data_IF_493658368278
#
_entry.id   IF_493658368278
#
_cell.length_a   1.000
_cell.length_b   1.000
_cell.length_c   1.000
_cell.angle_alpha   90.00
_cell.angle_beta   90.00
_cell.angle_gamma   90.00
#
_symmetry.space_group_name_H-M   'P 1'
#
loop_
_entity.id
_entity.type
_entity.pdbx_description
1 polymer ?
#
# COMPACT_ATOMS: atom_id res chain seq x y z
N UNK A 1 -25.45 7.93 -38.75
CA UNK A 1 -24.16 7.83 -38.57
C UNK A 1 -23.48 9.22 -39.21
N UNK A 2 -22.91 10.27 -37.91
CA UNK A 2 -22.56 11.40 -38.23
C UNK A 2 -20.49 11.75 -38.44
N UNK A 3 -20.69 11.80 -39.49
CA UNK A 3 -19.03 12.07 -39.83
C UNK A 3 -18.61 13.64 -39.29
N UNK A 4 -17.82 13.54 -37.85
CA UNK A 4 -17.12 14.72 -37.72
C UNK A 4 -15.93 15.10 -38.52
N UNK A 5 -15.92 16.00 -39.05
CA UNK A 5 -14.39 16.48 -39.18
C UNK A 5 -13.62 17.51 -38.49
N UNK A 6 -12.47 16.98 -37.63
CA UNK A 6 -12.02 17.91 -37.15
C UNK A 6 -10.56 18.70 -37.83
N UNK A 7 -10.42 19.88 -38.23
CA UNK A 7 -9.49 20.35 -38.78
C UNK A 7 -8.08 20.63 -37.62
N UNK A 8 -6.90 20.31 -37.70
CA UNK A 8 -6.33 20.66 -37.14
C UNK A 8 -5.28 21.92 -37.81
N UNK A 9 -5.31 23.18 -37.16
CA UNK A 9 -4.61 24.54 -37.57
C UNK A 9 -3.55 23.96 -37.04
N UNK A 10 -1.92 23.95 -37.60
CA UNK A 10 -0.88 24.07 -37.43
C UNK A 10 -0.24 24.95 -36.80
N UNK A 11 0.52 25.29 -35.45
CA UNK A 11 0.84 26.15 -34.70
C UNK A 11 2.15 26.46 -35.35
N UNK A 12 3.12 28.00 -35.29
CA UNK A 12 4.33 28.35 -35.78
C UNK A 12 5.45 27.70 -34.85
N UNK A 13 6.69 27.52 -35.75
CA UNK A 13 7.42 27.71 -34.75
C UNK A 13 8.33 28.90 -34.76
N UNK A 14 8.78 29.13 -33.40
CA UNK A 14 9.53 30.31 -33.24
C UNK A 14 10.98 30.07 -32.96
N UNK A 15 11.86 31.01 -33.63
CA UNK A 15 13.09 30.86 -33.77
C UNK A 15 13.86 32.14 -32.92
N UNK A 16 14.88 31.49 -32.35
CA UNK A 16 15.59 32.57 -32.47
C UNK A 16 16.03 33.46 -30.50
N UNK A 17 16.86 32.81 -30.25
CA UNK A 17 17.50 33.89 -29.24
C UNK A 17 18.75 33.64 -29.49
N UNK A 18 19.37 33.80 -29.68
CA UNK A 18 21.34 34.10 -29.79
C UNK A 18 21.67 34.78 -28.13
N UNK A 19 22.20 34.01 -27.18
CA UNK A 19 22.59 34.46 -26.39
C UNK A 19 24.09 34.93 -26.45
N UNK A 20 24.91 35.89 -26.63
CA UNK A 20 26.18 36.60 -26.49
C UNK A 20 26.76 36.09 -25.10
N UNK A 21 27.89 35.05 -25.02
CA UNK A 21 29.02 35.26 -24.12
C UNK A 21 29.77 36.23 -23.99
N UNK A 22 29.91 37.17 -23.04
CA UNK A 22 30.77 38.27 -22.52
C UNK A 22 31.76 37.36 -21.41
N UNK A 23 32.92 37.11 -21.73
CA UNK A 23 34.17 36.57 -20.59
C UNK A 23 34.40 37.95 -20.23
N UNK A 24 34.45 38.31 -18.49
CA UNK A 24 35.79 38.67 -17.86
C UNK A 24 35.21 39.10 -16.44
N UNK A 25 35.70 38.23 -15.28
CA UNK A 25 36.22 38.67 -14.21
C UNK A 25 36.43 37.20 -12.56
N UNK A 26 37.88 37.13 -13.13
CA UNK A 26 38.47 36.16 -12.56
C UNK A 26 38.58 36.43 -11.09
N UNK A 27 37.80 35.85 -9.94
CA UNK A 27 37.39 36.52 -8.49
C UNK A 27 36.84 34.98 -8.26
N UNK A 28 37.64 34.12 -7.05
CA UNK A 28 37.38 32.82 -6.49
C UNK A 28 36.54 32.09 -6.87
N UNK A 29 37.21 30.70 -7.63
CA UNK A 29 37.20 29.62 -7.97
C UNK A 29 36.78 28.68 -6.46
N UNK A 30 36.01 28.90 -5.62
CA UNK A 30 35.79 28.23 -4.52
C UNK A 30 34.74 27.35 -4.86
N UNK A 31 34.32 25.87 -4.31
CA UNK A 31 33.95 24.79 -5.25
C UNK A 31 32.06 25.08 -5.35
N UNK A 32 31.60 25.54 -6.64
CA UNK A 32 30.35 25.90 -6.64
C UNK A 32 29.99 23.86 -7.13
N UNK A 33 30.84 23.29 -7.27
CA UNK A 33 31.00 21.98 -8.11
C UNK A 33 30.67 20.88 -6.71
N UNK A 34 31.04 21.18 -5.11
CA UNK A 34 30.80 20.53 -4.06
C UNK A 34 29.66 20.86 -3.32
N UNK A 35 29.13 21.66 -3.65
CA UNK A 35 27.65 22.31 -3.34
C UNK A 35 27.08 21.54 -3.87
N UNK A 36 27.14 21.20 -5.21
CA UNK A 36 26.40 20.44 -6.43
C UNK A 36 25.88 18.43 -6.19
N UNK A 37 27.15 18.51 -5.44
CA UNK A 37 27.23 17.08 -5.53
C UNK A 37 26.64 17.17 -3.73
N UNK A 38 26.62 17.67 -3.05
CA UNK A 38 26.31 17.69 -1.56
C UNK A 38 24.58 17.70 -1.47
N UNK A 39 23.72 17.98 -2.56
CA UNK A 39 22.55 17.92 -3.20
C UNK A 39 22.16 16.91 -3.54
N UNK A 40 22.76 16.02 -4.42
CA UNK A 40 22.51 14.81 -4.89
C UNK A 40 22.62 13.82 -3.87
N UNK A 41 22.04 14.07 -2.08
CA UNK A 41 21.78 13.30 -1.37
C UNK A 41 20.80 12.58 -1.59
N UNK A 42 20.79 11.45 -2.47
CA UNK A 42 19.81 10.76 -2.95
C UNK A 42 18.67 9.98 -2.03
N UNK A 43 17.95 10.68 -1.46
CA UNK A 43 16.68 10.37 -0.76
C UNK A 43 15.85 9.09 -0.96
N UNK A 44 16.64 8.32 0.06
CA UNK A 44 16.17 7.06 0.21
C UNK A 44 15.02 6.57 0.16
N UNK A 45 14.43 5.58 -0.96
CA UNK A 45 13.40 5.54 -0.86
C UNK A 45 12.68 4.51 0.17
N UNK A 46 12.07 4.59 1.20
CA UNK A 46 11.58 4.09 1.62
C UNK A 46 10.64 2.95 1.85
N UNK A 47 11.09 1.73 2.01
CA UNK A 47 9.77 0.86 1.65
C UNK A 47 9.33 0.63 2.87
N UNK A 48 7.76 0.90 2.57
CA UNK A 48 6.97 0.54 3.54
C UNK A 48 6.03 -0.70 3.61
N UNK A 49 6.43 -1.75 2.22
CA UNK A 49 5.51 -3.01 2.59
C UNK A 49 6.47 -3.93 1.46
N UNK A 50 8.15 -4.25 2.39
CA UNK A 50 8.86 -5.01 1.72
C UNK A 50 7.93 -6.44 1.24
N UNK A 51 8.26 -7.28 -0.20
CA UNK A 51 8.15 -8.11 -0.21
C UNK A 51 9.10 -8.69 -1.26
N UNK A 52 9.44 -10.25 -0.44
CA UNK A 52 10.73 -10.92 -0.55
C UNK A 52 10.30 -12.30 -0.09
N UNK A 53 10.81 -13.10 -0.52
CA UNK A 53 10.65 -14.44 -0.68
C UNK A 53 10.97 -15.14 0.94
N UNK A 54 10.36 -15.78 1.47
CA UNK A 54 10.58 -16.15 2.70
C UNK A 54 10.50 -14.89 3.73
N UNK A 55 9.54 -14.25 3.81
CA UNK A 55 9.39 -12.92 4.41
C UNK A 55 8.30 -13.49 5.43
N UNK A 56 8.11 -13.46 6.31
CA UNK A 56 7.07 -14.07 7.48
C UNK A 56 6.74 -12.99 8.21
N UNK A 57 5.57 -12.45 8.52
CA UNK A 57 4.43 -11.64 9.61
C UNK A 57 3.55 -12.83 10.12
N UNK A 58 3.58 -12.33 11.66
CA UNK A 58 3.00 -12.75 12.64
C UNK A 58 2.04 -11.96 13.52
N UNK A 59 0.71 -12.26 13.45
CA UNK A 59 -0.27 -11.11 13.93
C UNK A 59 -0.98 -11.87 14.97
N UNK A 60 -1.32 -11.52 16.61
CA UNK A 60 -2.84 -12.08 16.61
C UNK A 60 -3.77 -11.07 16.50
N UNK A 61 -4.94 -11.32 16.61
CA UNK A 61 -5.91 -11.36 15.49
C UNK A 61 -6.72 -11.53 16.87
N UNK A 62 -7.49 -9.89 18.03
CA UNK A 62 -8.31 -10.13 18.74
C UNK A 62 -9.76 -9.56 18.10
N UNK A 63 -10.47 -11.04 17.69
CA UNK A 63 -12.08 -10.56 16.73
C UNK A 63 -13.55 -11.07 18.15
N UNK A 64 -14.05 -9.98 17.42
CA UNK A 64 -15.20 -10.43 18.13
C UNK A 64 -16.33 -10.02 17.33
N UNK A 65 -17.28 -11.32 17.04
CA UNK A 65 -18.32 -11.37 16.39
C UNK A 65 -19.85 -10.97 17.33
N UNK A 66 -20.80 -10.01 16.93
CA UNK A 66 -22.18 -9.93 17.40
C UNK A 66 -22.74 -10.10 16.68
N UNK A 67 -24.23 -10.99 16.31
CA UNK A 67 -25.37 -11.46 16.01
C UNK A 67 -26.37 -11.68 16.63
N UNK A 68 -27.29 -10.61 16.53
CA UNK A 68 -28.45 -10.42 17.44
C UNK A 68 -28.35 -9.96 18.98
N UNK A 69 -28.38 -11.14 20.13
CA UNK A 69 -27.92 -11.33 20.71
C UNK A 69 -26.62 -11.95 21.48
N UNK A 70 -26.11 -12.71 20.62
CA UNK A 70 -25.17 -13.66 20.45
C UNK A 70 -24.04 -12.55 20.49
N UNK A 71 -22.64 -12.70 21.32
CA UNK A 71 -21.54 -12.12 21.27
C UNK A 71 -20.35 -13.50 21.56
N UNK A 72 -19.56 -13.27 19.97
CA UNK A 72 -18.79 -14.55 20.30
C UNK A 72 -17.01 -13.59 19.95
N UNK A 73 -16.55 -13.96 20.97
CA UNK A 73 -14.90 -13.43 21.35
C UNK A 73 -13.85 -14.88 20.69
N UNK A 74 -12.67 -13.92 20.02
CA UNK A 74 -11.84 -15.39 20.04
C UNK A 74 -10.38 -14.16 19.74
N UNK A 75 -9.38 -14.84 20.10
CA UNK A 75 -8.02 -14.69 20.07
C UNK A 75 -7.24 -15.93 19.20
N UNK A 76 -6.69 -15.22 18.25
CA UNK A 76 -6.56 -15.66 16.95
C UNK A 76 -4.91 -15.84 16.29
N UNK A 77 -4.02 -16.28 16.05
CA UNK A 77 -2.91 -16.28 15.53
C UNK A 77 -2.77 -16.28 14.14
N UNK A 78 -2.61 -15.52 13.19
CA UNK A 78 -2.70 -15.61 11.65
C UNK A 78 -1.43 -15.04 11.29
N UNK A 79 -0.53 -16.06 10.54
CA UNK A 79 0.54 -15.84 10.41
C UNK A 79 0.40 -15.53 8.55
N UNK A 80 1.30 -14.14 7.49
CA UNK A 80 1.21 -13.99 6.48
C UNK A 80 2.66 -14.51 6.36
N UNK A 81 2.59 -15.47 4.63
CA UNK A 81 4.08 -15.43 4.35
C UNK A 81 4.19 -15.11 2.80
N UNK A 82 4.71 -14.33 2.70
CA UNK A 82 5.60 -14.15 0.54
C UNK A 82 6.20 -15.63 0.41
N UNK A 83 5.78 -16.11 -0.30
CA UNK A 83 5.72 -17.99 -0.68
C UNK A 83 7.07 -17.42 -2.35
N UNK A 84 6.65 -15.95 -3.04
CA UNK A 84 7.45 -15.97 -4.00
C UNK A 84 6.78 -15.34 -5.31
N UNK A 85 7.29 -15.09 -6.09
CA UNK A 85 6.68 -14.51 -7.45
C UNK A 85 5.89 -14.99 -7.69
N UNK A 86 4.88 -14.65 -8.88
CA UNK A 86 4.53 -15.82 -9.98
C UNK A 86 3.71 -14.63 -11.16
N UNK A 87 3.80 -15.24 -12.53
CA UNK A 87 3.30 -14.69 -13.25
C UNK A 87 1.63 -14.38 -13.36
N UNK A 88 1.05 -13.45 -13.94
CA UNK A 88 -0.30 -13.05 -13.66
C UNK A 88 -0.64 -13.16 -15.29
N UNK A 89 -1.69 -13.35 -15.24
CA UNK A 89 -2.24 -14.07 -17.14
C UNK A 89 -2.10 -12.47 -18.02
N UNK A 90 -2.69 -11.75 -17.11
CA UNK A 90 -2.70 -10.27 -17.70
C UNK A 90 -1.62 -8.96 -17.26
N UNK A 91 -0.94 -9.55 -16.39
CA UNK A 91 -0.11 -8.68 -15.38
C UNK A 91 1.41 -8.83 -15.69
N UNK A 92 2.14 -8.24 -15.11
CA UNK A 92 3.68 -8.75 -14.94
C UNK A 92 3.48 -9.68 -13.84
N UNK A 93 4.89 -9.22 -13.47
CA UNK A 93 5.28 -10.12 -12.20
C UNK A 93 4.63 -9.47 -10.82
N UNK A 94 3.76 -11.00 -10.28
CA UNK A 94 3.20 -10.53 -8.73
C UNK A 94 3.84 -11.47 -7.80
N UNK A 95 3.70 -11.05 -6.39
CA UNK A 95 3.82 -11.13 -5.54
C UNK A 95 2.98 -12.44 -4.91
N UNK A 96 2.86 -13.76 -4.27
CA UNK A 96 2.28 -14.62 -3.85
C UNK A 96 2.46 -14.67 -2.47
N UNK A 97 1.40 -14.40 -1.84
CA UNK A 97 1.50 -13.91 -0.52
C UNK A 97 0.21 -14.67 0.28
N UNK A 98 0.62 -16.29 1.01
CA UNK A 98 -0.05 -16.93 1.51
C UNK A 98 -0.63 -16.37 3.04
N UNK A 99 -1.73 -16.16 3.56
CA UNK A 99 -1.82 -16.30 5.14
C UNK A 99 -3.30 -17.12 5.63
N UNK A 100 -2.46 -17.39 6.59
CA UNK A 100 -3.59 -18.87 7.27
C UNK A 100 -3.70 -18.27 8.55
N UNK A 101 -4.93 -18.56 8.89
CA UNK A 101 -5.51 -18.23 10.65
C UNK A 101 -5.39 -19.30 11.28
N UNK A 102 -5.41 -19.55 12.17
CA UNK A 102 -5.37 -20.70 13.01
C UNK A 102 -6.69 -21.81 12.64
N UNK A 103 -6.76 -22.78 12.80
CA UNK A 103 -7.91 -23.20 12.23
C UNK A 103 -8.97 -23.07 11.12
N UNK A 104 -8.20 -22.19 10.23
CA UNK A 104 -8.40 -22.39 9.10
C UNK A 104 -7.29 -22.63 7.83
N UNK A 105 -8.08 -23.05 6.21
CA UNK A 105 -6.66 -23.05 5.40
C UNK A 105 -6.36 -22.11 5.31
N UNK A 106 -5.07 -22.41 4.70
CA UNK A 106 -4.73 -21.19 3.87
C UNK A 106 -4.54 -20.74 2.47
N UNK A 107 -5.19 -19.32 2.64
CA UNK A 107 -5.52 -18.45 1.59
C UNK A 107 -4.43 -17.86 0.79
N UNK A 108 -4.81 -17.91 -0.36
CA UNK A 108 -3.25 -16.76 -1.07
C UNK A 108 -4.15 -16.15 -1.70
N UNK A 109 -3.05 -15.01 -1.60
CA UNK A 109 -3.50 -13.76 -2.41
C UNK A 109 -2.25 -13.13 -3.19
N UNK A 110 -2.50 -12.31 -4.33
CA UNK A 110 -1.17 -11.84 -4.99
C UNK A 110 -0.95 -10.05 -4.83
N UNK A 111 0.11 -9.65 -4.76
CA UNK A 111 0.45 -8.20 -5.10
C UNK A 111 1.53 -7.92 -6.13
N UNK A 112 0.64 -7.01 -6.83
CA UNK A 112 1.74 -5.89 -7.55
C UNK A 112 2.43 -4.94 -6.81
N UNK A 113 3.35 -4.60 -6.79
CA UNK A 113 4.26 -3.64 -6.85
C UNK A 113 4.81 -3.05 -8.12
N UNK A 114 4.50 -1.47 -8.15
CA UNK A 114 5.51 -0.46 -8.80
C UNK A 114 5.88 0.70 -7.76
N UNK A 115 6.66 1.28 -8.82
CA UNK A 115 7.47 2.65 -7.82
C UNK A 115 6.31 3.92 -7.16
N UNK A 116 4.67 3.51 -7.49
CA UNK A 116 3.70 4.52 -7.15
C UNK A 116 2.71 3.70 -6.57
N UNK A 117 2.56 2.25 -6.51
CA UNK A 117 1.42 1.90 -6.00
C UNK A 117 1.62 0.23 -5.37
N UNK A 118 0.71 -0.41 -4.57
CA UNK A 118 0.35 -1.30 -4.53
C UNK A 118 -0.54 -2.16 -3.99
N UNK A 119 -1.15 -2.91 -5.46
CA UNK A 119 -2.45 -3.61 -5.84
C UNK A 119 -2.46 -4.98 -5.00
N UNK A 120 -3.42 -5.51 -4.71
CA UNK A 120 -3.96 -6.76 -4.29
C UNK A 120 -4.81 -7.38 -5.51
N UNK A 121 -4.65 -8.62 -5.77
CA UNK A 121 -4.95 -9.32 -6.73
C UNK A 121 -5.74 -10.68 -6.01
N UNK A 122 -6.70 -10.88 -6.29
CA UNK A 122 -7.41 -11.94 -5.48
C UNK A 122 -6.80 -13.67 -5.95
N UNK A 123 -6.65 -13.57 -7.46
CA UNK A 123 -6.75 -14.20 -7.89
C UNK A 123 -5.79 -14.42 -9.07
N UNK A 124 -4.56 -15.28 -10.17
CA UNK A 124 -4.03 -14.60 -10.73
C UNK A 124 -4.91 -14.21 -12.08
N UNK A 125 -5.87 -14.94 -12.44
CA UNK A 125 -7.31 -15.25 -13.32
C UNK A 125 -7.80 -14.10 -13.77
N UNK A 126 -7.98 -13.25 -12.49
CA UNK A 126 -8.67 -11.85 -12.42
C UNK A 126 -8.61 -11.04 -13.05
N UNK A 127 -9.76 -10.47 -13.65
CA UNK A 127 -9.38 -9.39 -14.53
C UNK A 127 -10.08 -8.24 -13.96
N UNK A 128 -11.51 -8.74 -13.23
CA UNK A 128 -11.92 -7.88 -12.45
C UNK A 128 -11.83 -7.25 -11.20
N UNK A 129 -10.72 -6.26 -11.80
CA UNK A 129 -10.39 -5.03 -10.45
C UNK A 129 -9.33 -5.23 -9.48
N UNK A 130 -7.85 -5.03 -9.75
CA UNK A 130 -6.90 -5.41 -9.08
C UNK A 130 -7.20 -3.93 -7.77
N UNK A 131 -7.42 -4.19 -6.69
CA UNK A 131 -7.76 -3.25 -5.45
C UNK A 131 -6.43 -2.85 -5.25
N UNK A 132 -6.69 -1.34 -5.63
CA UNK A 132 -5.15 -0.62 -5.12
C UNK A 132 -5.28 -0.21 -3.54
N UNK A 133 -4.66 -1.13 -2.69
CA UNK A 133 -4.22 -1.05 -1.36
C UNK A 133 -3.62 0.42 -1.41
N UNK A 134 -2.04 0.38 -1.66
CA UNK A 134 -1.58 1.40 -1.59
C UNK A 134 -0.88 2.28 -2.62
N UNK A 135 -0.81 3.91 -1.94
CA UNK A 135 -0.35 4.76 -2.95
C UNK A 135 1.04 5.22 -2.54
N UNK A 136 2.20 5.48 -3.31
CA UNK A 136 2.97 5.67 -3.32
C UNK A 136 3.72 7.00 -3.73
N UNK A 137 4.78 7.77 -3.00
CA UNK A 137 4.87 7.72 -1.66
C UNK A 137 3.97 8.03 -1.01
N UNK A 138 3.45 7.73 0.41
CA UNK A 138 2.81 7.84 1.50
C UNK A 138 3.00 9.35 2.04
N UNK A 139 1.88 10.38 2.39
CA UNK A 139 1.77 11.45 2.16
C UNK A 139 0.62 11.65 3.22
N UNK A 140 0.21 12.28 4.40
CA UNK A 140 -0.84 12.91 4.78
C UNK A 140 -1.80 13.44 3.92
N UNK A 141 -3.10 13.35 3.88
CA UNK A 141 -4.22 13.55 3.46
C UNK A 141 -4.02 13.27 1.82
N UNK A 142 -3.24 12.08 1.54
CA UNK A 142 -3.26 11.28 -0.19
C UNK A 142 -4.45 10.45 0.52
N UNK A 143 -5.25 10.55 -1.24
CA UNK A 143 -6.36 9.48 -0.94
C UNK A 143 -6.52 8.84 -2.12
N UNK A 144 -7.55 7.79 -2.41
CA UNK A 144 -7.32 7.18 -3.93
C UNK A 144 -8.50 6.16 -3.61
N UNK A 145 -9.29 5.73 -4.64
CA UNK A 145 -9.91 4.60 -4.88
C UNK A 145 -9.66 3.34 -4.52
N UNK A 146 -9.58 2.50 -3.77
CA UNK A 146 -8.85 1.26 -3.99
C UNK A 146 -10.21 0.26 -3.95
N UNK A 147 -11.37 0.18 -4.42
CA UNK A 147 -11.63 -0.90 -5.35
C UNK A 147 -13.27 0.47 -5.46
N UNK A 148 -13.74 -0.18 -6.58
CA UNK A 148 -15.61 -0.06 -7.17
C UNK A 148 -16.06 -1.45 -7.25
N UNK A 149 -17.33 -1.74 -6.49
CA UNK A 149 -18.33 -2.69 -6.55
C UNK A 149 -19.33 -1.83 -7.57
N UNK A 150 -20.59 -2.70 -8.05
CA UNK A 150 -21.73 -2.09 -8.33
C UNK A 150 -22.67 -1.56 -7.23
N UNK A 151 -22.16 -1.53 -5.93
CA UNK A 151 -22.82 -1.26 -4.73
C UNK A 151 -22.34 -0.37 -3.95
N UNK A 152 -20.72 0.18 -3.86
CA UNK A 152 -20.22 0.52 -2.98
C UNK A 152 -18.84 1.05 -3.46
N UNK A 153 -18.35 2.16 -2.87
CA UNK A 153 -16.95 2.43 -3.14
C UNK A 153 -15.65 2.51 -2.08
N UNK A 154 -14.98 1.85 -1.77
CA UNK A 154 -13.84 1.67 -1.07
C UNK A 154 -12.83 2.93 -1.56
N UNK A 155 -12.63 3.92 0.14
CA UNK A 155 -11.91 5.07 -0.31
C UNK A 155 -10.69 4.51 0.49
N UNK A 156 -9.63 4.99 0.21
CA UNK A 156 -8.42 4.85 0.98
C UNK A 156 -7.77 6.27 1.51
N UNK A 157 -7.10 6.38 2.39
CA UNK A 157 -6.61 8.23 2.97
C UNK A 157 -5.62 7.61 4.07
N UNK A 158 -4.78 8.64 3.95
CA UNK A 158 -3.67 8.73 4.65
C UNK A 158 -4.52 9.69 5.97
N UNK A 159 -4.18 9.17 6.86
CA UNK A 159 -4.89 9.96 8.07
C UNK A 159 -3.91 10.93 8.67
N UNK A 160 -2.95 9.74 9.01
CA UNK A 160 -1.94 10.62 10.10
C UNK A 160 -0.17 10.13 10.28
N UNK A 161 0.48 10.47 10.67
CA UNK A 161 2.07 9.12 10.79
C UNK A 161 1.80 9.35 13.04
N UNK A 162 2.12 8.36 13.37
CA UNK A 162 2.06 8.30 14.80
C UNK A 162 2.92 7.53 15.30
N UNK A 163 3.44 7.01 16.50
CA UNK A 163 4.13 6.54 17.01
C UNK A 163 3.28 4.97 17.68
N UNK A 164 3.62 3.81 17.28
CA UNK A 164 2.67 2.83 17.88
C UNK A 164 3.47 2.15 18.24
N UNK A 165 3.52 1.43 19.47
CA UNK A 165 3.70 -0.24 20.29
C UNK A 165 2.62 -1.38 20.51
N UNK A 166 3.37 -2.67 19.82
CA UNK A 166 2.94 -3.72 19.61
C UNK A 166 3.59 -4.46 20.65
N UNK A 167 3.48 -5.64 20.29
CA UNK A 167 4.00 -7.21 21.07
C UNK A 167 6.11 -6.94 20.56
N UNK A 168 5.94 -6.49 19.42
CA UNK A 168 7.13 -6.93 18.89
C UNK A 168 8.10 -5.20 19.38
N UNK A 169 7.64 -4.51 19.73
CA UNK A 169 8.87 -3.35 20.18
C UNK A 169 7.30 -2.21 19.69
N UNK A 170 8.29 -1.14 19.56
CA UNK A 170 8.02 0.20 19.30
C UNK A 170 8.42 0.53 17.99
N UNK A 171 7.39 1.20 17.49
CA UNK A 171 7.74 1.97 15.75
C UNK A 171 7.60 3.37 15.86
N UNK A 172 8.65 4.29 15.75
CA UNK A 172 8.10 5.58 15.42
C UNK A 172 7.64 5.84 14.02
N UNK A 173 6.79 7.26 13.67
CA UNK A 173 6.57 7.25 12.60
C UNK A 173 5.59 6.29 11.53
N UNK A 174 4.67 5.60 12.14
CA UNK A 174 3.84 4.91 11.00
C UNK A 174 2.75 5.59 10.68
N UNK A 175 2.56 5.29 9.55
CA UNK A 175 1.67 5.90 8.79
C UNK A 175 0.17 4.95 8.95
N UNK A 176 -0.83 5.82 9.58
CA UNK A 176 -1.87 5.28 9.79
C UNK A 176 -2.89 5.80 8.66
N UNK A 177 -3.29 4.42 7.98
CA UNK A 177 -3.99 4.58 6.82
C UNK A 177 -5.70 4.24 6.87
N UNK A 178 -6.90 4.86 6.64
CA UNK A 178 -8.03 4.70 6.78
C UNK A 178 -8.74 3.87 5.31
N UNK A 179 -9.20 2.86 5.40
CA UNK A 179 -9.96 2.58 4.21
C UNK A 179 -11.49 2.34 4.78
N UNK A 180 -12.26 3.44 4.07
CA UNK A 180 -13.67 3.20 4.06
C UNK A 180 -13.98 3.12 3.17
N UNK A 181 -15.80 2.28 3.47
CA UNK A 181 -16.85 2.16 2.36
C UNK A 181 -17.63 3.61 2.72
N UNK A 182 -18.32 3.86 1.00
CA UNK A 182 -19.02 5.16 0.64
C UNK A 182 -20.52 4.82 1.52
N UNK A 183 -20.92 3.66 1.09
CA UNK A 183 -22.54 3.46 1.17
C UNK A 183 -22.73 2.29 2.13
N UNK A 184 -21.67 1.47 2.44
CA UNK A 184 -21.47 0.47 3.51
C UNK A 184 -20.73 1.12 5.08
N UNK A 185 -21.02 0.51 6.22
CA UNK A 185 -20.89 0.53 7.48
C UNK A 185 -19.56 -0.69 7.50
N UNK A 186 -18.34 -0.23 6.73
CA UNK A 186 -17.26 -1.01 6.51
C UNK A 186 -15.91 0.55 6.69
N UNK A 187 -15.08 0.27 7.87
CA UNK A 187 -14.38 0.99 8.25
C UNK A 187 -12.75 -0.09 8.55
N UNK A 188 -11.68 -0.01 7.66
CA UNK A 188 -10.50 -0.16 8.50
C UNK A 188 -9.49 0.58 8.68
N UNK A 189 -8.53 0.03 9.99
CA UNK A 189 -7.79 1.11 9.74
C UNK A 189 -6.69 0.09 9.91
N UNK A 190 -4.88 0.83 9.58
CA UNK A 190 -4.33 0.39 9.30
C UNK A 190 -3.00 0.81 9.24
N UNK A 191 -1.83 0.75 10.16
CA UNK A 191 -0.67 1.16 10.33
C UNK A 191 0.53 0.50 9.84
N UNK A 192 1.07 1.16 8.92
CA UNK A 192 3.18 0.62 8.51
C UNK A 192 3.85 1.14 8.76
N UNK A 193 4.66 0.72 9.22
CA UNK A 193 6.07 0.87 9.46
C UNK A 193 7.65 1.01 8.53
N UNK A 194 8.41 1.37 8.74
CA UNK A 194 9.20 1.20 7.43
C UNK A 194 10.05 0.25 7.56
N UNK A 195 10.22 -0.41 6.55
CA UNK A 195 10.70 -2.11 6.35
C UNK A 195 10.21 -2.99 7.01
N UNK A 196 8.75 -2.82 7.39
CA UNK A 196 8.10 -4.00 7.99
C UNK A 196 7.28 -4.08 7.38
N UNK A 197 6.40 -3.82 7.28
CA UNK A 197 4.94 -2.94 6.45
C UNK A 197 3.47 -2.76 7.62
N UNK A 198 2.67 -3.83 7.73
CA UNK A 198 1.73 -3.59 8.45
C UNK A 198 2.17 -4.16 9.85
N UNK A 199 1.53 -3.40 10.81
CA UNK A 199 2.24 -3.58 12.05
C UNK A 199 1.02 -4.14 12.93
N UNK A 200 0.12 -3.37 12.64
CA UNK A 200 -1.80 -2.98 13.52
C UNK A 200 -2.25 -2.96 12.30
N UNK A 201 -3.42 -3.50 12.39
CA UNK A 201 -4.85 -3.77 11.83
C UNK A 201 -6.18 -2.94 13.05
N UNK A 202 -7.07 -2.50 12.20
CA UNK A 202 -8.14 -2.77 12.96
C UNK A 202 -9.64 -2.70 11.49
N UNK A 203 -10.71 -3.50 11.98
CA UNK A 203 -11.86 -3.35 11.35
C UNK A 203 -12.65 -3.43 12.24
N UNK A 204 -13.84 -2.53 11.42
CA UNK A 204 -14.96 -2.80 12.04
C UNK A 204 -16.03 -2.96 10.47
N UNK A 205 -16.94 -3.83 10.54
CA UNK A 205 -17.88 -4.06 9.52
C UNK A 205 -19.26 -4.39 10.17
N UNK A 206 -20.36 -3.72 9.46
CA UNK A 206 -21.41 -4.40 9.64
C UNK A 206 -22.24 -4.33 8.66
N UNK A 207 -22.46 -5.54 8.56
CA UNK A 207 -23.71 -6.29 7.33
C UNK A 207 -24.84 -7.00 7.74
N UNK A 208 -26.11 -6.73 7.20
CA UNK A 208 -27.31 -6.83 7.25
C UNK A 208 -27.60 -8.43 6.39
N UNK A 209 -28.04 -9.36 6.72
CA UNK A 209 -28.26 -10.66 5.78
C UNK A 209 -30.17 -11.43 6.68
N UNK A 210 -30.76 -11.04 5.88
CA UNK A 210 -31.79 -11.54 6.39
C UNK A 210 -32.73 -11.19 7.70
N UNK A 211 -32.54 -9.00 7.34
CA UNK A 211 -32.46 -8.77 8.77
C UNK A 211 -32.29 -8.59 9.92
N UNK A 212 -30.95 -9.78 10.22
CA UNK A 212 -29.87 -10.06 10.70
C UNK A 212 -28.66 -8.96 10.96
N UNK A 213 -28.83 -8.33 11.50
CA UNK A 213 -27.35 -7.70 11.61
C UNK A 213 -26.18 -8.39 12.54
N UNK A 214 -24.90 -8.43 11.78
CA UNK A 214 -24.40 -8.71 11.96
C UNK A 214 -22.50 -8.09 12.31
N UNK A 215 -22.23 -7.69 13.37
CA UNK A 215 -21.07 -7.05 13.39
C UNK A 215 -19.95 -7.38 13.74
N UNK A 216 -18.73 -7.07 13.35
CA UNK A 216 -17.46 -7.77 13.48
C UNK A 216 -16.34 -6.25 13.63
N UNK A 217 -15.92 -6.51 14.88
CA UNK A 217 -14.80 -5.63 15.33
C UNK A 217 -13.66 -7.02 15.43
N UNK A 218 -12.60 -6.40 14.81
CA UNK A 218 -11.24 -7.34 14.93
C UNK A 218 -9.90 -6.18 14.59
N UNK A 219 -9.10 -6.91 15.92
CA UNK A 219 -7.60 -6.09 16.06
C UNK A 219 -6.97 -6.87 15.70
N UNK A 220 -5.90 -6.65 14.89
CA UNK A 220 -4.68 -7.38 14.60
C UNK A 220 -3.36 -6.92 15.06
N UNK A 221 -2.67 -7.22 15.73
CA UNK A 221 -1.20 -6.34 16.36
C UNK A 221 0.31 -7.86 16.01
N UNK A 222 1.17 -6.83 15.34
CA UNK A 222 2.16 -7.75 14.97
C UNK A 222 2.69 -8.67 16.18
N UNK A 223 3.07 -9.87 16.47
CA UNK A 223 3.89 -10.14 17.48
C UNK A 223 5.14 -10.91 16.92
N UNK A 224 5.43 -11.63 15.70
CA UNK A 224 6.36 -11.74 15.06
C UNK A 224 6.71 -11.20 13.64
N UNK A 225 8.28 -11.31 13.27
CA UNK A 225 8.16 -10.64 11.81
C UNK A 225 9.54 -11.17 11.51
N UNK A 226 10.04 -11.41 10.37
CA UNK A 226 11.29 -11.89 9.65
C UNK A 226 10.89 -10.91 8.43
N UNK A 227 11.46 -9.87 8.06
CA UNK A 227 11.81 -8.84 7.31
C UNK A 227 13.30 -8.39 6.60
N UNK A 228 14.24 -9.48 7.41
CA UNK A 228 15.36 -9.82 6.48
C UNK A 228 15.39 -10.59 5.56
N UNK A 229 16.32 -10.15 4.47
CA UNK A 229 16.73 -10.79 3.28
C UNK A 229 17.56 -11.48 3.66
N UNK A 230 17.66 -12.78 3.82
CA UNK A 230 18.92 -13.76 3.96
C UNK A 230 19.95 -13.66 2.78
N UNK A 231 20.95 -13.19 2.92
CA UNK A 231 21.80 -12.88 2.12
C UNK A 231 21.67 -14.41 1.31
N UNK A 232 21.59 -14.39 -0.04
CA UNK A 232 21.76 -15.64 -0.96
C UNK A 232 23.07 -15.88 -1.02
N UNK A 233 23.87 -17.21 -0.14
CA UNK A 233 24.79 -17.06 -0.26
C UNK A 233 25.30 -17.96 -1.98
N UNK A 234 26.06 -17.00 -2.48
CA UNK A 234 26.32 -17.36 -4.31
C UNK A 234 27.51 -18.47 -3.99
#
# INVERSE_FOLDING_TARGET
MRKIRLSIKSVKQIQGVRFALHWLGSIGILPVGLVALLLFCSKERVDYYPLFTGSIRVYQVDRTIISEKDTSHRILKQVTKVTGKAMHDYWDEVWQVVSQEVGSPPAAAYIRKTKSEIRLCPNLTDTAGEMKQLVLPLKIGNSWIVGVSPTDTLIGKVIGIERVTVPVGEFDSCYKIEIKAKNADFQRFFWLAKEIGIIKNEIKSVTTQDKTQRIIWEKGVLIKYNTKKTPTQI
#
